data_IF_405669958178
#
_entry.id   IF_405669958178
#
_cell.length_a   1.000
_cell.length_b   1.000
_cell.length_c   1.000
_cell.angle_alpha   90.00
_cell.angle_beta   90.00
_cell.angle_gamma   90.00
#
_symmetry.space_group_name_H-M   'P 1'
#
loop_
_entity.id
_entity.type
_entity.pdbx_description
1 polymer ?
#
# COMPACT_ATOMS: atom_id res chain seq x y z
N UNK A 1 32.67 -13.56 4.83
CA UNK A 1 31.46 -13.03 4.57
C UNK A 1 30.69 -14.52 4.76
N UNK A 2 29.95 -14.84 6.07
CA UNK A 2 28.85 -15.86 6.26
C UNK A 2 27.66 -15.66 5.92
N UNK A 3 27.58 -16.07 4.26
CA UNK A 3 25.92 -15.96 4.03
C UNK A 3 25.34 -17.30 5.06
N UNK A 4 24.31 -16.63 5.81
CA UNK A 4 23.84 -17.21 6.42
C UNK A 4 22.81 -18.37 5.75
N UNK A 5 22.74 -19.27 5.22
CA UNK A 5 21.40 -20.23 4.47
C UNK A 5 20.18 -19.84 5.38
N UNK A 6 19.53 -18.69 5.23
CA UNK A 6 17.99 -19.17 6.17
C UNK A 6 17.13 -20.17 5.41
N UNK A 7 16.91 -21.65 6.31
CA UNK A 7 15.95 -22.38 5.26
C UNK A 7 14.52 -21.60 6.28
N UNK A 8 13.62 -21.95 5.59
CA UNK A 8 12.11 -22.04 5.93
C UNK A 8 11.32 -22.83 4.74
N UNK A 9 9.90 -22.53 5.04
CA UNK A 9 8.68 -22.97 4.23
C UNK A 9 8.06 -21.89 3.79
N UNK A 10 7.41 -21.92 2.86
CA UNK A 10 6.30 -20.85 1.94
C UNK A 10 5.48 -21.75 1.49
N UNK A 11 4.05 -21.59 2.39
CA UNK A 11 2.56 -22.25 1.87
C UNK A 11 1.79 -21.23 0.77
N UNK A 12 2.14 -21.76 0.11
CA UNK A 12 0.97 -20.91 -1.52
C UNK A 12 -0.12 -21.63 -1.40
N UNK A 13 -0.93 -20.57 -1.62
CA UNK A 13 -2.17 -20.65 -2.19
C UNK A 13 -2.09 -19.61 -3.57
N UNK A 14 -3.15 -20.82 -4.19
CA UNK A 14 -3.07 -19.99 -5.35
C UNK A 14 -5.07 -20.30 -6.37
N UNK A 15 -5.56 -19.40 -6.25
CA UNK A 15 -6.81 -19.05 -6.42
C UNK A 15 -7.39 -18.60 -7.90
N UNK A 16 -7.82 -19.43 -8.67
CA UNK A 16 -8.53 -18.84 -10.06
C UNK A 16 -9.80 -18.11 -9.48
N UNK A 17 -10.41 -17.12 -9.95
CA UNK A 17 -11.60 -16.64 -9.80
C UNK A 17 -12.31 -16.84 -10.97
N UNK A 18 -13.61 -16.47 -11.26
CA UNK A 18 -14.87 -17.02 -12.22
C UNK A 18 -14.46 -15.57 -13.53
N UNK A 19 -13.98 -14.91 -13.17
CA UNK A 19 -13.17 -13.98 -14.30
C UNK A 19 -12.01 -14.06 -14.47
N UNK A 20 -11.23 -15.18 -14.05
CA UNK A 20 -10.31 -15.51 -14.98
C UNK A 20 -9.21 -14.93 -14.19
N UNK A 21 -9.18 -13.88 -13.22
CA UNK A 21 -8.44 -13.59 -12.08
C UNK A 21 -7.44 -14.53 -11.19
N UNK A 22 -6.49 -14.61 -11.41
CA UNK A 22 -5.10 -15.26 -10.58
C UNK A 22 -5.11 -14.58 -9.17
N UNK A 23 -5.15 -15.01 -8.08
CA UNK A 23 -4.73 -14.33 -7.02
C UNK A 23 -3.60 -15.73 -6.12
N UNK A 24 -2.35 -15.11 -5.49
CA UNK A 24 -1.50 -15.71 -5.06
C UNK A 24 -1.24 -15.50 -3.72
N UNK A 25 -1.11 -15.70 -2.60
CA UNK A 25 -0.42 -15.73 -1.29
C UNK A 25 0.07 -16.45 -0.83
N UNK A 26 1.30 -16.25 0.16
CA UNK A 26 2.00 -16.93 0.67
C UNK A 26 1.58 -16.92 2.62
N UNK A 27 2.13 -17.80 2.85
CA UNK A 27 2.76 -17.52 4.36
C UNK A 27 4.17 -18.40 5.09
N UNK A 28 4.62 -17.11 4.92
CA UNK A 28 6.25 -18.01 5.36
C UNK A 28 6.27 -18.77 6.93
N UNK A 29 6.87 -19.63 6.48
CA UNK A 29 7.41 -20.22 8.15
C UNK A 29 8.74 -21.53 8.72
N UNK A 30 9.21 -21.63 9.84
CA UNK A 30 10.62 -22.20 9.57
C UNK A 30 10.31 -23.64 9.86
N UNK A 31 9.04 -24.01 9.77
CA UNK A 31 8.57 -25.78 9.97
C UNK A 31 7.27 -26.35 8.41
N UNK A 32 7.57 -27.19 8.52
CA UNK A 32 6.96 -27.83 7.10
C UNK A 32 5.93 -27.90 7.09
N UNK A 33 4.76 -27.82 9.03
CA UNK A 33 3.74 -27.76 8.52
C UNK A 33 3.48 -26.19 9.61
N UNK A 34 2.51 -25.50 8.86
CA UNK A 34 2.28 -24.20 9.41
C UNK A 34 1.23 -24.24 10.36
N UNK A 35 2.11 -23.70 12.09
CA UNK A 35 0.87 -24.08 13.05
C UNK A 35 -0.21 -23.19 13.32
N UNK A 36 -1.04 -24.20 13.59
CA UNK A 36 -2.60 -23.23 13.49
C UNK A 36 -2.47 -21.99 13.91
N UNK A 37 -3.20 -20.78 13.32
CA UNK A 37 -3.72 -19.29 13.67
C UNK A 37 -2.34 -18.98 13.84
N UNK A 38 -1.25 -18.83 13.58
CA UNK A 38 0.44 -18.71 13.87
C UNK A 38 -0.38 -17.26 12.71
N UNK A 39 -0.32 -17.48 11.24
CA UNK A 39 -0.66 -15.92 10.08
C UNK A 39 -2.05 -15.33 11.53
N UNK A 40 -3.08 -15.95 11.75
CA UNK A 40 -4.35 -14.75 12.06
C UNK A 40 -3.53 -14.33 13.02
N UNK A 41 -2.61 -14.81 14.26
CA UNK A 41 -2.32 -13.67 15.33
C UNK A 41 -1.10 -13.03 14.67
N UNK A 42 -0.53 -13.40 13.91
CA UNK A 42 0.69 -12.22 13.23
C UNK A 42 1.62 -12.99 13.87
N UNK A 43 2.06 -14.10 14.39
CA UNK A 43 3.35 -14.27 14.10
C UNK A 43 4.05 -15.33 12.80
N UNK A 44 3.31 -15.50 12.06
CA UNK A 44 3.92 -15.78 10.65
C UNK A 44 3.14 -14.84 9.74
N UNK A 45 4.75 -14.29 9.30
CA UNK A 45 4.59 -13.40 7.91
C UNK A 45 4.06 -13.72 6.77
N UNK A 46 3.01 -13.11 6.24
CA UNK A 46 2.98 -12.99 4.67
C UNK A 46 2.99 -12.22 3.54
N UNK A 47 2.92 -12.87 2.39
CA UNK A 47 3.14 -12.06 0.94
C UNK A 47 1.87 -12.05 0.24
N UNK A 48 1.34 -11.20 -0.15
CA UNK A 48 0.51 -11.24 -0.79
C UNK A 48 0.71 -10.32 -2.55
N UNK A 49 0.63 -11.36 -3.65
CA UNK A 49 0.96 -10.92 -4.71
C UNK A 49 0.23 -10.17 -5.75
N UNK A 50 0.46 -9.23 -6.50
CA UNK A 50 -0.08 -8.41 -7.50
C UNK A 50 -1.03 -9.56 -8.14
N UNK A 51 -2.36 -9.83 -8.03
CA UNK A 51 -3.22 -10.88 -8.85
C UNK A 51 -2.55 -10.24 -10.29
N UNK A 52 -3.07 -11.15 -11.09
CA UNK A 52 -2.93 -11.14 -12.81
C UNK A 52 -4.13 -11.86 -13.62
N UNK A 53 -4.27 -11.62 -14.70
CA UNK A 53 -5.40 -12.44 -15.43
C UNK A 53 -4.93 -13.37 -16.58
N UNK A 54 -5.54 -14.18 -16.83
CA UNK A 54 -5.40 -15.74 -17.29
C UNK A 54 -5.88 -15.25 -18.88
N UNK A 55 -5.63 -15.80 -19.89
CA UNK A 55 -6.24 -15.98 -21.11
C UNK A 55 -7.78 -15.59 -21.30
N UNK A 56 -8.51 -14.90 -21.96
CA UNK A 56 -9.31 -15.22 -22.09
C UNK A 56 -10.14 -14.10 -21.31
N UNK A 57 -9.70 -13.75 -20.25
CA UNK A 57 -10.19 -12.94 -19.33
C UNK A 57 -10.99 -12.04 -20.01
N UNK A 58 -12.23 -11.34 -19.28
CA UNK A 58 -13.01 -9.62 -20.02
C UNK A 58 -11.97 -8.53 -19.67
N UNK A 59 -11.13 -8.45 -18.90
CA UNK A 59 -10.28 -7.33 -17.80
C UNK A 59 -8.80 -7.62 -17.99
N UNK A 60 -7.84 -6.93 -18.09
CA UNK A 60 -6.50 -6.96 -18.14
C UNK A 60 -6.04 -6.32 -17.06
N UNK A 61 -4.50 -6.29 -17.01
CA UNK A 61 -3.88 -5.66 -15.96
C UNK A 61 -3.75 -4.45 -16.35
N UNK A 62 -3.87 -4.45 -17.56
CA UNK A 62 -2.85 -2.70 -18.10
C UNK A 62 -4.20 -1.74 -17.40
N UNK A 63 -5.82 -2.08 -17.91
CA UNK A 63 -7.17 -1.24 -17.41
C UNK A 63 -6.47 -0.98 -15.73
N UNK A 64 -5.65 -1.06 -15.22
CA UNK A 64 -5.79 -1.33 -13.52
C UNK A 64 -4.11 0.19 -13.36
N UNK A 65 -3.40 -0.17 -14.50
CA UNK A 65 -2.44 0.95 -14.58
C UNK A 65 -2.94 1.92 -13.48
N UNK A 66 -1.90 2.79 -12.88
CA UNK A 66 -1.94 4.01 -11.90
C UNK A 66 -3.47 4.07 -11.15
N UNK A 67 -3.80 3.11 -11.18
CA UNK A 67 -5.35 2.46 -10.11
C UNK A 67 -4.59 1.88 -8.50
N UNK A 68 -5.32 2.66 -7.56
CA UNK A 68 -5.32 2.14 -5.87
C UNK A 68 -5.56 0.40 -5.88
N UNK A 69 -4.96 0.23 -5.06
CA UNK A 69 -4.74 -1.03 -4.35
C UNK A 69 -5.98 -1.74 -4.37
N UNK A 70 -7.03 -1.28 -3.91
CA UNK A 70 -8.00 -2.07 -4.51
C UNK A 70 -9.01 -2.24 -5.61
N UNK A 71 -8.66 -1.47 -6.73
CA UNK A 71 -8.81 -2.02 -7.77
C UNK A 71 -7.95 -2.74 -8.45
N UNK A 72 -6.57 -3.18 -7.82
CA UNK A 72 -5.97 -3.95 -8.40
C UNK A 72 -5.65 -5.50 -7.51
N UNK A 73 -6.95 -5.24 -6.63
CA UNK A 73 -7.17 -6.46 -6.11
C UNK A 73 -6.19 -6.98 -4.68
N UNK A 74 -5.40 -6.25 -4.55
CA UNK A 74 -4.28 -6.33 -3.34
C UNK A 74 -5.25 -6.06 -2.36
N UNK A 75 -6.29 -5.10 -2.01
CA UNK A 75 -6.91 -5.23 -0.86
C UNK A 75 -8.52 -5.42 -1.02
N UNK A 76 -9.18 -5.85 -0.45
CA UNK A 76 -10.86 -5.88 -0.45
C UNK A 76 -11.64 -5.19 0.93
N UNK A 77 -12.84 -4.78 0.15
CA UNK A 77 -13.75 -4.40 1.15
C UNK A 77 -14.39 -5.10 2.50
N UNK A 78 -14.12 -4.48 3.63
CA UNK A 78 -14.54 -5.48 4.54
C UNK A 78 -13.76 -6.69 5.04
N UNK A 79 -12.57 -6.46 4.70
CA UNK A 79 -11.30 -7.46 5.26
C UNK A 79 -10.26 -6.45 5.04
N UNK A 80 -9.80 -6.78 6.87
CA UNK A 80 -9.04 -5.70 7.06
C UNK A 80 -7.80 -7.07 6.86
N UNK A 81 -6.78 -5.84 6.20
CA UNK A 81 -5.41 -6.78 5.61
C UNK A 81 -4.36 -6.64 6.55
N UNK A 82 -4.30 -8.01 7.60
CA UNK A 82 -2.85 -8.09 8.47
C UNK A 82 -1.90 -7.41 8.26
N UNK A 83 -1.42 -7.26 9.57
CA UNK A 83 0.07 -5.71 9.33
C UNK A 83 0.91 -6.96 9.19
N UNK A 84 0.92 -8.14 9.38
CA UNK A 84 2.19 -9.00 9.07
C UNK A 84 2.28 -9.34 7.52
N UNK A 85 1.50 -8.95 6.94
CA UNK A 85 1.12 -9.58 5.27
C UNK A 85 2.44 -8.15 4.44
N UNK A 86 3.18 -8.52 3.53
CA UNK A 86 3.57 -7.78 2.70
C UNK A 86 3.01 -8.10 1.72
N UNK A 87 3.02 -6.90 0.83
CA UNK A 87 2.19 -6.75 -0.73
C UNK A 87 3.45 -7.00 -1.54
N UNK A 88 3.99 -8.19 -2.24
CA UNK A 88 4.83 -7.93 -3.89
C UNK A 88 3.90 -7.23 -5.45
N UNK A 89 3.93 -6.22 -5.35
CA UNK A 89 3.53 -5.29 -6.83
C UNK A 89 4.43 -5.69 -7.55
N UNK A 90 3.98 -5.45 -8.75
CA UNK A 90 4.89 -5.44 -10.43
C UNK A 90 4.42 -3.69 -10.66
N UNK A 91 5.72 -3.21 -11.05
CA UNK A 91 5.05 -1.75 -12.23
C UNK A 91 4.84 -1.94 -13.26
N UNK A 92 3.52 -1.23 -13.64
CA UNK A 92 3.10 -1.34 -14.74
C UNK A 92 4.27 -1.26 -16.04
N UNK A 93 5.33 -0.10 -15.83
CA UNK A 93 6.34 0.45 -16.65
C UNK A 93 7.34 -0.58 -16.71
N UNK A 94 8.36 -0.92 -15.60
CA UNK A 94 9.12 -1.11 -15.85
C UNK A 94 9.59 -2.81 -15.19
N UNK A 95 8.17 -3.55 -15.37
CA UNK A 95 8.03 -4.82 -14.83
C UNK A 95 8.74 -5.53 -13.42
N UNK A 96 9.48 -4.81 -13.24
CA UNK A 96 10.00 -5.11 -11.56
C UNK A 96 9.38 -5.33 -10.68
N UNK A 97 8.89 -5.56 -10.31
CA UNK A 97 8.58 -6.21 -8.74
C UNK A 97 9.27 -5.43 -7.23
N UNK A 98 8.31 -4.98 -6.21
CA UNK A 98 8.77 -4.38 -5.50
C UNK A 98 7.85 -4.53 -3.81
N UNK A 99 7.99 -4.15 -2.76
CA UNK A 99 7.42 -4.77 -1.67
C UNK A 99 7.12 -3.88 -1.16
N UNK A 100 5.91 -3.20 -0.33
CA UNK A 100 5.43 -2.71 0.17
C UNK A 100 4.37 -2.99 1.74
N UNK A 101 4.48 -2.41 2.60
CA UNK A 101 3.32 -2.50 3.55
C UNK A 101 2.46 -1.88 3.48
N UNK A 102 1.42 -2.03 4.04
CA UNK A 102 0.12 -1.07 4.05
C UNK A 102 -0.34 -0.77 5.35
N UNK A 103 -1.28 0.23 5.95
CA UNK A 103 -1.89 0.26 7.36
C UNK A 103 -3.63 0.94 7.04
N UNK A 104 -4.00 0.61 7.75
CA UNK A 104 -5.51 0.70 7.42
C UNK A 104 -5.39 2.60 7.91
N UNK A 105 -5.89 3.26 7.23
CA UNK A 105 -6.10 4.82 7.38
C UNK A 105 -7.20 5.23 8.30
N UNK A 106 -8.75 3.88 8.40
CA UNK A 106 -9.74 4.22 9.22
C UNK A 106 -9.41 3.66 10.82
N UNK A 107 -8.83 2.59 11.05
CA UNK A 107 -9.00 2.05 12.36
C UNK A 107 -7.53 2.58 12.80
N UNK A 108 -6.28 3.25 12.63
CA UNK A 108 -5.19 4.02 13.00
C UNK A 108 -5.46 5.41 13.46
N UNK A 109 -7.48 6.15 13.00
CA UNK A 109 -6.89 7.40 13.30
C UNK A 109 -6.08 8.11 12.49
N UNK A 110 -5.62 7.95 11.27
CA UNK A 110 -4.72 8.64 10.48
C UNK A 110 -5.33 8.91 8.89
N UNK A 111 -4.44 10.18 9.15
CA UNK A 111 -4.67 10.56 7.06
C UNK A 111 -3.08 10.39 6.46
N UNK A 112 -3.02 10.56 5.25
CA UNK A 112 -1.85 9.98 4.77
C UNK A 112 -1.76 10.87 3.78
N UNK A 113 -0.37 11.52 3.71
CA UNK A 113 0.24 11.92 2.49
C UNK A 113 1.38 11.16 1.21
N UNK A 114 1.19 11.31 0.37
CA UNK A 114 2.88 10.79 -0.61
C UNK A 114 4.11 11.81 -0.61
N UNK A 115 4.78 11.89 -0.69
CA UNK A 115 5.99 12.67 -1.35
C UNK A 115 6.21 12.81 -2.50
N UNK A 116 6.42 13.90 -3.07
CA UNK A 116 6.15 14.18 -4.26
C UNK A 116 7.16 13.18 -4.97
N UNK A 117 8.24 12.69 -4.87
CA UNK A 117 8.87 11.57 -5.29
C UNK A 117 8.43 10.32 -5.17
N UNK A 118 7.20 10.10 -4.88
CA UNK A 118 6.30 9.08 -3.33
C UNK A 118 7.04 7.99 -3.09
N UNK A 119 8.63 8.24 -2.84
CA UNK A 119 9.45 7.44 -1.71
C UNK A 119 9.08 7.43 -0.44
N UNK A 120 8.34 8.30 0.25
CA UNK A 120 7.91 8.46 1.31
C UNK A 120 6.62 8.79 1.73
N UNK A 121 6.18 8.35 2.96
CA UNK A 121 4.76 8.37 2.91
C UNK A 121 4.75 8.93 4.54
N UNK A 122 3.92 9.85 4.94
CA UNK A 122 3.58 10.40 6.56
C UNK A 122 2.04 10.50 6.67
N UNK A 123 1.94 10.44 7.72
CA UNK A 123 1.00 9.91 8.37
C UNK A 123 0.40 11.49 9.49
N UNK A 124 -0.79 11.64 9.45
CA UNK A 124 -1.02 12.82 10.16
C UNK A 124 -2.73 12.06 11.10
N UNK A 125 -2.63 12.82 11.84
CA UNK A 125 -3.99 12.34 13.11
C UNK A 125 -5.65 12.62 11.96
N UNK A 126 -6.02 12.11 12.11
CA UNK A 126 -7.16 11.74 11.40
C UNK A 126 -8.56 13.21 11.65
N UNK A 127 -8.25 13.74 13.13
CA UNK A 127 -9.27 14.66 13.69
C UNK A 127 -8.12 16.24 13.17
N UNK A 128 -6.99 16.39 13.07
CA UNK A 128 -6.31 17.25 12.13
C UNK A 128 -7.36 18.22 10.98
N UNK A 129 -7.93 19.62 11.18
CA UNK A 129 -8.14 20.16 10.06
C UNK A 129 -7.78 19.96 8.74
N UNK A 130 -8.29 19.56 7.35
CA UNK A 130 -7.74 18.92 6.46
C UNK A 130 -7.11 17.50 6.16
N UNK A 131 -7.05 16.81 7.18
CA UNK A 131 -6.59 15.47 7.16
C UNK A 131 -7.95 15.09 6.34
N UNK A 132 -7.07 13.72 5.76
CA UNK A 132 -7.95 12.51 4.86
C UNK A 132 -8.62 12.02 5.46
N UNK A 133 -9.42 12.08 6.18
CA UNK A 133 -10.25 10.64 6.98
C UNK A 133 -10.26 9.72 5.75
N UNK A 134 -10.49 8.29 6.17
CA UNK A 134 -10.54 7.31 5.38
C UNK A 134 -12.11 7.27 5.26
N UNK A 135 -12.94 7.16 3.97
CA UNK A 135 -13.95 7.26 3.29
C UNK A 135 -14.55 8.62 3.24
N UNK A 136 -13.86 9.34 3.39
CA UNK A 136 -14.06 10.69 3.18
C UNK A 136 -13.46 11.71 2.14
N UNK A 137 -14.28 13.09 1.63
CA UNK A 137 -13.18 13.93 1.23
C UNK A 137 -12.79 14.82 2.25
N UNK A 138 -11.65 15.53 2.25
CA UNK A 138 -11.44 16.98 3.07
C UNK A 138 -11.63 18.07 2.79
N UNK A 139 -11.89 19.00 3.43
CA UNK A 139 -12.24 20.20 3.21
C UNK A 139 -11.24 20.96 2.51
N UNK A 140 -11.40 21.50 1.51
CA UNK A 140 -10.12 21.75 0.52
C UNK A 140 -9.17 23.07 0.81
N UNK A 141 -9.86 24.20 1.76
CA UNK A 141 -9.19 25.20 2.38
C UNK A 141 -8.24 24.51 3.20
N UNK A 142 -9.15 24.09 4.39
CA UNK A 142 -8.46 22.97 5.27
C UNK A 142 -7.34 22.23 4.90
N UNK A 143 -7.66 21.74 4.11
CA UNK A 143 -6.79 20.28 3.07
C UNK A 143 -5.26 21.52 2.68
N UNK A 144 -5.50 22.29 2.07
CA UNK A 144 -4.13 22.99 1.60
C UNK A 144 -3.28 23.55 2.62
N UNK A 145 -4.09 24.11 3.82
CA UNK A 145 -2.97 24.68 5.10
C UNK A 145 -2.67 23.66 5.69
N UNK A 146 -3.13 22.45 6.29
CA UNK A 146 -2.41 20.93 6.18
C UNK A 146 -1.34 20.90 5.57
N UNK A 147 -1.62 20.79 3.74
CA UNK A 147 -0.38 20.39 2.75
C UNK A 147 0.70 21.45 3.12
N UNK A 148 0.66 22.88 3.46
CA UNK A 148 1.59 23.96 3.19
C UNK A 148 2.48 23.62 4.63
N UNK A 149 1.32 23.25 5.57
CA UNK A 149 2.27 23.20 7.11
C UNK A 149 3.00 21.47 7.24
N UNK A 150 2.90 20.96 6.28
CA UNK A 150 3.74 19.62 6.33
C UNK A 150 4.97 19.65 6.47
N UNK A 151 6.38 19.23 6.81
CA UNK A 151 7.28 19.84 6.56
C UNK A 151 7.69 18.78 5.31
N UNK A 152 8.79 19.42 4.62
CA UNK A 152 9.71 18.73 3.91
C UNK A 152 9.66 17.04 3.54
N UNK A 153 9.75 15.73 2.86
CA UNK A 153 10.01 14.50 2.50
C UNK A 153 11.42 14.87 2.98
N UNK A 154 12.01 13.45 3.36
CA UNK A 154 13.71 13.45 3.33
C UNK A 154 14.84 13.79 2.24
N UNK A 155 14.25 13.44 0.95
CA UNK A 155 14.60 14.47 -0.61
C UNK A 155 14.34 15.66 -0.77
N UNK A 156 13.59 16.14 0.26
CA UNK A 156 13.35 17.82 -0.23
C UNK A 156 11.75 17.46 -0.91
N UNK A 157 11.02 16.58 -1.05
CA UNK A 157 10.15 17.03 -2.20
C UNK A 157 8.78 17.31 -1.17
N UNK A 158 7.59 17.88 -1.24
CA UNK A 158 6.31 18.24 -0.29
C UNK A 158 5.63 17.06 -0.26
N UNK A 159 4.89 16.82 0.91
CA UNK A 159 3.71 15.79 0.70
C UNK A 159 2.36 16.40 -0.05
N UNK A 160 1.62 16.36 -0.48
CA UNK A 160 0.37 16.46 -1.05
C UNK A 160 -0.68 15.32 -1.20
N UNK A 161 -1.84 15.44 -1.02
CA UNK A 161 -2.91 14.55 -1.20
C UNK A 161 -3.32 13.51 -2.44
N UNK A 162 -2.85 13.98 -3.36
CA UNK A 162 -3.04 13.76 -4.97
C UNK A 162 -1.50 13.10 -5.15
N UNK A 163 -0.38 13.28 -4.65
CA UNK A 163 0.94 13.00 -4.84
C UNK A 163 0.42 11.08 -4.90
N UNK A 164 1.40 10.94 -5.98
CA UNK A 164 1.50 9.69 -6.31
C UNK A 164 2.51 8.53 -5.41
N UNK A 165 2.02 7.48 -5.45
CA UNK A 165 2.68 6.50 -4.69
C UNK A 165 3.60 5.91 -6.56
N UNK A 166 4.75 6.08 -5.79
CA UNK A 166 5.66 5.97 -7.55
C UNK A 166 6.67 4.64 -7.32
N UNK A 167 7.04 3.65 -8.38
CA UNK A 167 7.64 2.69 -8.34
C UNK A 167 9.20 2.82 -8.16
N UNK A 168 9.65 2.38 -7.08
CA UNK A 168 11.42 2.62 -6.70
C UNK A 168 11.98 2.39 -7.48
N UNK A 169 12.19 1.69 -8.98
CA UNK A 169 12.96 1.62 -9.82
C UNK A 169 12.93 2.24 -10.51
N UNK A 170 11.80 2.84 -11.20
CA UNK A 170 11.75 3.78 -12.57
C UNK A 170 10.87 5.30 -12.18
N UNK A 171 10.61 5.41 -10.60
CA UNK A 171 9.43 6.74 -10.29
C UNK A 171 8.14 6.56 -11.39
N UNK A 172 7.85 5.84 -12.48
CA UNK A 172 7.11 6.01 -12.67
C UNK A 172 5.25 5.78 -11.33
N UNK A 173 4.57 6.09 -11.45
CA UNK A 173 3.15 6.37 -10.76
C UNK A 173 2.75 4.65 -10.62
N UNK A 174 2.64 4.48 -9.48
CA UNK A 174 1.99 3.01 -9.37
C UNK A 174 0.35 3.09 -8.61
N UNK A 175 0.45 3.86 -8.02
CA UNK A 175 -0.88 4.54 -7.46
C UNK A 175 -0.75 5.90 -7.84
N UNK A 176 -1.76 6.66 -9.06
CA UNK A 176 -1.60 7.72 -9.47
C UNK A 176 -2.85 8.51 -8.88
N UNK A 177 -3.39 8.96 -8.02
CA UNK A 177 -4.22 9.93 -7.76
C UNK A 177 -4.30 11.67 -8.39
N UNK A 178 -2.92 11.89 -9.16
CA UNK A 178 -3.14 13.24 -10.10
C UNK A 178 -4.19 12.53 -11.45
N UNK A 179 -4.12 11.58 -11.90
CA UNK A 179 -4.70 11.05 -13.16
C UNK A 179 -6.00 10.48 -12.72
N UNK A 180 -6.20 9.92 -11.71
CA UNK A 180 -7.51 9.36 -10.84
C UNK A 180 -7.46 10.01 -9.88
N UNK A 181 -7.99 11.28 -9.27
CA UNK A 181 -8.09 11.58 -7.96
C UNK A 181 -9.61 11.11 -7.48
N UNK A 182 -10.91 10.99 -8.24
CA UNK A 182 -11.64 10.35 -7.65
C UNK A 182 -11.83 9.14 -7.07
N UNK A 183 -10.31 8.36 -6.70
CA UNK A 183 -10.25 6.72 -6.29
C UNK A 183 -9.47 7.30 -5.05
N UNK A 184 -9.21 8.92 -4.33
CA UNK A 184 -8.54 8.88 -3.25
C UNK A 184 -9.33 8.32 -2.14
N UNK A 185 -10.53 9.02 -2.18
CA UNK A 185 -11.29 8.71 -0.93
C UNK A 185 -11.52 7.42 -0.65
N UNK A 186 -11.35 6.28 -1.78
CA UNK A 186 -11.50 5.25 -1.16
C UNK A 186 -10.34 4.25 -0.99
N UNK A 187 -9.62 4.89 -0.62
CA UNK A 187 -8.68 3.83 -0.69
C UNK A 187 -7.61 4.31 0.67
N UNK A 188 -8.44 3.98 1.62
CA UNK A 188 -8.43 3.93 3.08
C UNK A 188 -7.08 2.88 3.81
N UNK A 189 -6.34 2.91 2.75
CA UNK A 189 -5.09 2.13 3.32
C UNK A 189 -3.63 2.93 2.82
N UNK A 190 -3.00 3.50 3.64
CA UNK A 190 -1.85 4.21 3.49
C UNK A 190 -0.14 3.05 3.13
N UNK A 191 0.48 3.21 2.57
CA UNK A 191 1.79 2.50 1.69
C UNK A 191 2.77 3.09 1.80
N UNK A 192 3.42 2.39 2.20
CA UNK A 192 5.14 2.51 2.43
C UNK A 192 6.24 1.40 2.32
N UNK A 193 7.09 1.87 1.94
CA UNK A 193 8.10 0.71 1.25
C UNK A 193 8.76 -0.29 2.36
N UNK A 194 8.81 -1.95 1.99
CA UNK A 194 9.36 -2.81 3.02
C UNK A 194 10.59 -2.09 3.67
N UNK A 195 10.88 -2.08 4.90
CA UNK A 195 11.78 -1.45 5.57
C UNK A 195 12.57 0.08 5.64
N UNK A 196 11.54 0.46 4.73
CA UNK A 196 11.35 2.08 5.74
C UNK A 196 10.70 2.08 6.14
N UNK A 197 10.79 3.55 7.38
CA UNK A 197 10.07 4.05 8.12
C UNK A 197 9.02 4.84 7.63
N UNK A 198 7.90 4.83 8.20
CA UNK A 198 6.58 5.03 8.02
C UNK A 198 6.82 6.89 8.99
N UNK A 199 6.35 7.66 8.08
CA UNK A 199 6.54 9.15 9.14
C UNK A 199 5.44 9.46 9.84
N UNK A 200 5.53 10.39 10.60
CA UNK A 200 4.36 10.78 11.60
C UNK A 200 4.61 12.45 11.45
N UNK A 201 3.62 13.07 11.28
CA UNK A 201 3.51 14.86 11.49
C UNK A 201 3.24 14.71 13.18
N UNK A 202 3.48 15.30 13.86
CA UNK A 202 2.98 16.18 15.37
C UNK A 202 2.96 17.62 14.87
N UNK A 203 1.99 18.25 15.18
CA UNK A 203 1.91 19.80 14.86
C UNK A 203 2.61 20.20 16.05
N UNK A 204 3.15 21.27 15.53
CA UNK A 204 4.18 21.87 16.82
C UNK A 204 2.85 22.49 18.12
N UNK A 205 3.23 22.17 19.21
CA UNK A 205 1.83 22.96 20.00
C UNK A 205 1.74 24.02 20.28
N UNK A 206 0.83 24.69 20.08
CA UNK A 206 0.39 26.20 20.42
C UNK A 206 0.21 26.40 21.29
#
# INVERSE_FOLDING_TARGET
MNLVLRRGWFHFSVRVHPNLGCQADCVISQTEQLEPDAFANGQAPGIRFQPFFLPGASVSSSVLAGKGLFARGLHFNGIVTSGNVVLSCECDHCQRSFLIRSYHAGFSNAGYFYSGSGKYTITVDSHLPGSPAALSEPDAEALAALEDALPLAPDGSSYAYLNPFRCPHCSEPYIDFEANPGLRASEYYGNYFEGSTLLRYVPEPV
#
